data_IF_185223743487
#
_entry.id   IF_185223743487
#
_cell.length_a   1.000
_cell.length_b   1.000
_cell.length_c   1.000
_cell.angle_alpha   90.00
_cell.angle_beta   90.00
_cell.angle_gamma   90.00
#
_symmetry.space_group_name_H-M   'P 1'
#
loop_
_entity.id
_entity.type
_entity.pdbx_description
1 polymer ?
#
# COMPACT_ATOMS: atom_id res chain seq x y z
N UNK A 1 -18.33 7.44 27.09
CA UNK A 1 -17.29 6.73 25.72
C UNK A 1 -17.95 5.86 25.10
N UNK A 2 -19.32 5.49 25.03
CA UNK A 2 -19.96 4.78 23.67
C UNK A 2 -20.25 5.60 22.65
N UNK A 3 -20.55 7.15 23.10
CA UNK A 3 -20.56 8.08 21.87
C UNK A 3 -19.82 8.98 21.15
N UNK A 4 -18.58 8.39 21.64
CA UNK A 4 -17.19 9.12 21.07
C UNK A 4 -16.67 8.15 20.07
N UNK A 5 -16.70 6.65 20.65
CA UNK A 5 -16.23 5.37 19.61
C UNK A 5 -17.47 4.75 18.35
N UNK A 6 -18.59 5.36 18.96
CA UNK A 6 -19.32 5.71 17.14
C UNK A 6 -19.64 6.67 16.68
N UNK A 7 -18.71 7.87 16.76
CA UNK A 7 -18.09 8.78 15.79
C UNK A 7 -17.05 8.71 14.97
N UNK A 8 -16.21 7.88 15.99
CA UNK A 8 -14.64 7.30 15.70
C UNK A 8 -14.94 6.41 14.39
N UNK A 9 -15.71 5.09 14.29
CA UNK A 9 -16.49 3.97 13.90
C UNK A 9 -16.79 4.66 12.50
N UNK A 10 -18.06 5.75 12.64
CA UNK A 10 -18.60 6.39 11.38
C UNK A 10 -17.52 7.28 10.69
N UNK A 11 -16.24 7.90 11.04
CA UNK A 11 -14.65 8.17 10.29
C UNK A 11 -14.08 6.86 9.67
N UNK A 12 -14.30 5.56 10.55
CA UNK A 12 -13.17 4.92 10.04
C UNK A 12 -14.13 4.20 8.81
N UNK A 13 -15.53 4.00 8.79
CA UNK A 13 -16.28 3.20 8.05
C UNK A 13 -16.49 4.32 6.73
N UNK A 14 -16.06 5.51 6.56
CA UNK A 14 -15.61 6.64 5.88
C UNK A 14 -14.68 6.93 4.98
N UNK A 15 -13.72 5.79 5.56
CA UNK A 15 -12.31 5.59 4.98
C UNK A 15 -11.62 4.45 4.44
N UNK A 16 -12.38 3.79 4.07
CA UNK A 16 -12.46 2.58 3.48
C UNK A 16 -12.77 2.95 2.13
N UNK A 17 -11.11 2.93 1.09
CA UNK A 17 -11.23 2.79 -0.26
C UNK A 17 -11.91 1.37 -0.21
N UNK A 18 -12.83 1.37 -1.37
CA UNK A 18 -13.15 -0.01 -2.13
C UNK A 18 -12.55 -1.37 -1.99
N UNK A 19 -12.41 -1.62 -0.77
CA UNK A 19 -12.05 -3.22 -0.93
C UNK A 19 -12.30 -4.31 -1.57
N UNK A 20 -12.75 -3.84 -2.87
CA UNK A 20 -12.97 -5.37 -3.57
C UNK A 20 -12.23 -5.35 -4.86
N UNK A 21 -10.96 -5.50 -4.05
CA UNK A 21 -9.74 -6.51 -5.30
C UNK A 21 -9.05 -7.53 -4.43
N UNK A 22 -9.79 -8.02 -3.08
CA UNK A 22 -8.32 -8.80 -2.64
C UNK A 22 -9.31 -9.90 -2.14
N UNK A 23 -9.34 -10.67 -2.70
CA UNK A 23 -10.04 -11.99 -2.53
C UNK A 23 -9.03 -12.89 -3.55
N UNK A 24 -8.19 -13.10 -4.39
CA UNK A 24 -7.74 -14.20 -4.39
C UNK A 24 -7.17 -14.93 -3.23
N UNK A 25 -7.80 -16.48 -3.60
CA UNK A 25 -7.62 -17.24 -2.87
C UNK A 25 -6.30 -17.16 -2.12
N UNK A 26 -6.10 -17.88 -0.65
CA UNK A 26 -4.69 -17.88 0.43
C UNK A 26 -4.28 -19.29 -0.15
N UNK A 27 -3.04 -18.67 -0.98
CA UNK A 27 -1.64 -19.25 -1.11
C UNK A 27 -1.41 -20.35 -0.04
N UNK A 28 -1.64 -21.75 -0.31
CA UNK A 28 -0.87 -22.77 0.06
C UNK A 28 0.48 -23.16 0.53
N UNK A 29 0.92 -22.83 1.31
CA UNK A 29 2.57 -22.84 1.37
C UNK A 29 3.65 -24.04 1.15
N UNK A 30 2.60 -24.91 1.05
CA UNK A 30 3.05 -27.07 1.22
C UNK A 30 3.30 -27.03 -0.43
N UNK A 31 3.54 -26.18 -1.23
CA UNK A 31 3.57 -26.95 -2.51
C UNK A 31 4.75 -26.28 -3.30
N UNK A 32 5.38 -25.33 -2.09
CA UNK A 32 6.76 -24.55 -2.93
C UNK A 32 7.98 -25.31 -2.10
N UNK A 33 8.35 -26.26 -2.33
CA UNK A 33 9.69 -27.39 -2.47
C UNK A 33 9.97 -27.74 -3.43
N UNK A 34 10.05 -27.51 -5.16
CA UNK A 34 10.53 -28.11 -5.86
C UNK A 34 11.01 -26.85 -7.14
N UNK A 35 11.95 -26.85 -7.29
CA UNK A 35 12.63 -26.03 -8.55
C UNK A 35 12.75 -24.31 -8.14
N UNK A 36 13.79 -24.01 -7.45
CA UNK A 36 14.38 -22.66 -8.35
C UNK A 36 14.84 -22.95 -9.95
N UNK A 37 14.40 -21.97 -10.39
CA UNK A 37 15.13 -22.43 -12.15
C UNK A 37 16.44 -21.57 -11.73
N UNK A 38 17.30 -22.04 -12.06
CA UNK A 38 18.77 -21.61 -12.33
C UNK A 38 18.41 -20.66 -13.42
N UNK A 39 19.39 -19.55 -13.04
CA UNK A 39 20.15 -18.41 -14.30
C UNK A 39 19.44 -19.31 -15.37
N UNK A 40 18.76 -18.85 -16.80
CA UNK A 40 18.74 -19.34 -17.90
C UNK A 40 20.25 -19.27 -18.30
N UNK A 41 21.04 -19.92 -18.86
CA UNK A 41 21.79 -19.69 -19.34
C UNK A 41 21.56 -20.00 -21.08
N UNK A 42 21.71 -19.05 -21.73
CA UNK A 42 21.57 -18.81 -23.51
C UNK A 42 22.35 -20.21 -24.04
N UNK A 43 21.40 -20.74 -24.45
CA UNK A 43 21.72 -22.34 -24.99
C UNK A 43 22.11 -21.61 -26.78
N UNK A 44 22.92 -22.28 -26.86
CA UNK A 44 23.73 -22.42 -27.98
C UNK A 44 22.55 -22.49 -29.52
N UNK A 45 22.33 -21.83 -30.39
CA UNK A 45 21.50 -21.71 -31.39
C UNK A 45 20.30 -20.46 -31.23
N UNK A 46 20.05 -19.60 -30.12
CA UNK A 46 19.20 -18.99 -30.02
C UNK A 46 19.28 -17.38 -31.40
N UNK A 47 17.87 -17.20 -31.64
CA UNK A 47 17.58 -16.53 -32.57
C UNK A 47 18.12 -14.80 -32.11
N UNK A 48 19.13 -14.45 -32.68
CA UNK A 48 19.71 -13.27 -32.14
C UNK A 48 18.50 -11.91 -31.69
N UNK A 49 17.55 -11.99 -32.10
CA UNK A 49 16.51 -10.92 -32.25
C UNK A 49 15.58 -11.50 -30.97
N UNK A 50 15.85 -12.74 -30.13
CA UNK A 50 14.95 -13.48 -29.34
C UNK A 50 13.53 -13.74 -29.50
N UNK A 51 13.49 -13.52 -30.79
CA UNK A 51 11.94 -14.39 -32.10
C UNK A 51 11.90 -15.70 -31.71
N UNK A 52 12.41 -16.56 -30.73
CA UNK A 52 12.05 -18.30 -30.48
C UNK A 52 11.18 -18.74 -29.94
N UNK A 53 10.38 -17.34 -29.02
CA UNK A 53 9.07 -17.55 -27.89
C UNK A 53 8.32 -16.19 -28.63
N UNK A 54 6.87 -16.16 -28.33
CA UNK A 54 6.14 -15.22 -28.96
C UNK A 54 5.99 -14.23 -28.04
N UNK A 55 6.50 -14.13 -26.29
CA UNK A 55 7.06 -13.24 -25.42
C UNK A 55 8.19 -12.31 -25.56
N UNK A 56 9.35 -13.24 -26.19
CA UNK A 56 10.75 -12.37 -26.44
C UNK A 56 10.29 -11.52 -28.06
N UNK A 57 9.26 -12.29 -29.03
CA UNK A 57 9.35 -11.67 -30.57
C UNK A 57 8.45 -10.35 -30.34
N UNK A 58 7.10 -10.16 -29.02
CA UNK A 58 6.98 -8.69 -28.15
C UNK A 58 7.63 -8.28 -27.92
N UNK A 59 8.28 -8.41 -27.04
CA UNK A 59 9.16 -7.72 -26.30
C UNK A 59 10.30 -7.23 -26.46
N UNK A 60 11.23 -7.91 -27.95
CA UNK A 60 12.19 -7.52 -28.93
C UNK A 60 11.63 -6.18 -29.70
N UNK A 61 10.36 -6.48 -30.64
CA UNK A 61 9.76 -5.57 -31.25
C UNK A 61 9.06 -4.31 -30.33
N UNK A 62 8.56 -4.35 -29.33
CA UNK A 62 8.19 -3.16 -28.44
C UNK A 62 9.55 -2.55 -27.72
N UNK A 63 10.97 -2.67 -27.40
CA UNK A 63 11.84 -2.44 -27.07
C UNK A 63 12.76 -1.51 -28.31
N UNK A 64 12.36 -2.14 -29.28
CA UNK A 64 13.11 -1.73 -30.64
C UNK A 64 12.13 -0.24 -31.48
N UNK A 65 11.04 -0.72 -31.22
CA UNK A 65 10.19 0.74 -31.78
C UNK A 65 9.86 1.66 -30.72
N UNK A 66 10.27 1.30 -29.67
CA UNK A 66 10.07 2.33 -28.18
C UNK A 66 11.60 3.64 -27.92
N UNK A 67 12.25 2.57 -28.82
CA UNK A 67 13.94 3.16 -29.42
C UNK A 67 13.66 4.22 -30.47
N UNK A 68 12.60 3.95 -31.02
CA UNK A 68 12.30 4.83 -32.50
C UNK A 68 13.16 4.28 -33.31
N UNK A 69 13.78 2.57 -33.22
CA UNK A 69 14.31 2.14 -34.60
C UNK A 69 13.82 1.07 -34.94
N UNK A 70 12.24 1.77 -35.87
CA UNK A 70 11.48 1.28 -36.70
C UNK A 70 12.35 0.47 -37.73
N UNK A 71 13.36 0.58 -37.92
CA UNK A 71 14.15 -0.20 -39.35
C UNK A 71 14.26 -1.62 -38.20
N UNK A 72 14.59 -2.16 -37.09
CA UNK A 72 14.80 -2.83 -36.92
C UNK A 72 13.72 -3.66 -35.99
N UNK A 73 12.38 -2.87 -36.23
CA UNK A 73 10.79 -3.26 -35.83
C UNK A 73 10.35 -3.94 -37.04
N UNK A 74 10.70 -3.75 -38.00
CA UNK A 74 10.32 -4.59 -39.27
C UNK A 74 10.95 -6.02 -38.98
N UNK A 75 11.65 -6.21 -38.55
CA UNK A 75 12.19 -7.95 -38.81
C UNK A 75 11.41 -8.40 -37.87
N UNK A 76 10.55 -8.08 -36.63
CA UNK A 76 9.48 -8.22 -36.01
C UNK A 76 8.35 -8.47 -36.53
N UNK A 77 8.12 -8.45 -38.10
CA UNK A 77 6.85 -8.18 -38.57
C UNK A 77 6.50 -8.92 -39.72
N UNK A 78 6.06 -10.30 -39.89
CA UNK A 78 5.70 -10.79 -41.55
C UNK A 78 4.90 -9.87 -42.23
N UNK A 79 5.99 -8.83 -42.96
CA UNK A 79 5.56 -8.12 -43.99
C UNK A 79 6.60 -8.68 -45.54
N UNK A 80 5.53 -8.04 -46.56
CA UNK A 80 6.36 -8.02 -47.45
C UNK A 80 6.49 -6.98 -48.80
N UNK A 81 6.91 -5.68 -47.32
CA UNK A 81 6.06 -4.51 -48.01
C UNK A 81 7.89 -3.74 -48.15
N UNK A 82 7.80 -2.34 -49.26
CA UNK A 82 9.14 -2.04 -49.11
C UNK A 82 9.48 -1.42 -47.74
N UNK A 83 10.55 -1.01 -47.33
CA UNK A 83 11.05 -1.20 -46.32
C UNK A 83 10.67 0.48 -45.87
N UNK A 84 10.70 1.29 -46.57
CA UNK A 84 9.71 2.41 -46.09
C UNK A 84 8.41 2.47 -45.49
N UNK A 85 7.66 1.86 -46.12
CA UNK A 85 6.18 1.55 -45.77
C UNK A 85 6.37 0.38 -44.73
N UNK A 86 7.17 -0.42 -44.33
CA UNK A 86 7.17 -1.73 -43.57
C UNK A 86 7.69 -0.41 -42.33
N UNK A 87 8.51 0.31 -42.05
CA UNK A 87 8.82 0.93 -41.07
C UNK A 87 7.75 1.76 -40.50
N UNK A 88 6.60 2.79 -41.45
CA UNK A 88 5.32 3.16 -41.16
C UNK A 88 4.95 2.46 -40.37
N UNK A 89 4.51 1.04 -40.62
CA UNK A 89 3.64 -0.05 -40.18
C UNK A 89 4.23 -0.67 -38.99
N UNK A 90 5.54 -0.51 -38.81
CA UNK A 90 5.82 -0.97 -37.20
C UNK A 90 5.48 0.79 -36.36
N UNK A 91 5.73 1.55 -36.66
CA UNK A 91 5.19 2.53 -35.68
C UNK A 91 3.85 2.85 -35.35
N UNK A 92 2.95 2.12 -36.50
CA UNK A 92 1.41 2.12 -36.54
C UNK A 92 1.22 1.53 -35.39
N UNK A 93 1.84 0.00 -35.83
CA UNK A 93 1.66 -0.77 -34.50
C UNK A 93 1.58 -0.63 -33.07
N UNK A 94 2.91 -0.31 -32.79
CA UNK A 94 3.26 1.02 -31.69
C UNK A 94 2.47 0.87 -30.79
N UNK A 95 1.92 2.27 -31.93
CA UNK A 95 0.79 3.23 -31.18
C UNK A 95 -0.56 2.70 -31.05
N UNK A 96 -0.88 1.49 -31.85
CA UNK A 96 -2.04 0.27 -31.58
C UNK A 96 -1.66 -0.20 -30.62
N UNK A 97 -0.90 -1.02 -30.29
CA UNK A 97 -0.39 -1.70 -28.91
C UNK A 97 -0.39 -1.25 -27.83
N UNK A 98 -0.24 0.24 -27.49
CA UNK A 98 -0.06 0.99 -26.27
C UNK A 98 -0.96 1.82 -25.76
N UNK A 99 -1.64 1.89 -27.06
CA UNK A 99 -3.22 2.43 -26.67
C UNK A 99 -4.66 1.90 -26.63
N UNK A 100 -4.31 0.82 -27.28
CA UNK A 100 -6.34 -0.57 -27.34
C UNK A 100 -5.52 -1.51 -26.37
N UNK A 101 -4.49 -2.57 -26.73
CA UNK A 101 -4.20 -3.47 -26.37
C UNK A 101 -3.60 -3.75 -25.03
N UNK A 102 -4.56 -4.12 -24.20
CA UNK A 102 -3.93 -4.34 -23.00
C UNK A 102 -2.90 -6.00 -22.69
N UNK A 103 -1.69 -5.24 -23.34
CA UNK A 103 -1.08 -6.96 -23.26
C UNK A 103 -0.60 -7.01 -21.84
N UNK A 104 -1.06 -7.91 -21.35
CA UNK A 104 -0.58 -8.44 -19.94
C UNK A 104 0.83 -9.54 -20.62
N UNK A 105 1.97 -8.88 -20.15
CA UNK A 105 3.59 -9.46 -20.17
C UNK A 105 3.61 -10.81 -19.52
N UNK A 106 2.59 -10.87 -18.21
CA UNK A 106 3.07 -12.22 -17.78
C UNK A 106 2.02 -12.86 -18.11
N UNK A 107 0.97 -13.06 -19.19
CA UNK A 107 0.43 -14.24 -19.60
C UNK A 107 0.43 -14.41 -21.33
N UNK A 108 1.49 -13.88 -21.96
CA UNK A 108 2.51 -14.41 -22.95
C UNK A 108 3.30 -15.50 -22.63
N UNK A 109 2.84 -16.77 -23.41
CA UNK A 109 3.33 -17.58 -23.36
C UNK A 109 5.39 -17.30 -23.76
N UNK A 110 5.94 -18.50 -22.83
CA UNK A 110 7.42 -18.97 -22.67
C UNK A 110 7.86 -19.79 -23.52
N UNK A 111 7.13 -20.28 -24.00
CA UNK A 111 7.57 -21.72 -24.68
C UNK A 111 7.10 -21.40 -26.42
N UNK A 112 8.42 -21.94 -26.81
CA UNK A 112 8.65 -21.63 -28.30
C UNK A 112 7.24 -22.53 -29.32
N UNK A 113 6.41 -23.16 -28.23
CA UNK A 113 5.24 -23.89 -29.36
C UNK A 113 4.35 -22.60 -28.73
N UNK A 114 4.41 -21.49 -27.86
CA UNK A 114 3.06 -21.10 -28.62
C UNK A 114 2.06 -21.56 -26.84
N UNK A 115 1.21 -21.01 -26.50
CA UNK A 115 0.41 -21.39 -25.63
C UNK A 115 -0.66 -22.79 -26.30
N UNK A 116 -0.65 -23.85 -25.99
CA UNK A 116 -1.00 -24.79 -26.41
C UNK A 116 -2.82 -24.58 -25.96
N UNK A 117 -3.23 -23.89 -25.18
CA UNK A 117 -4.70 -23.98 -24.62
C UNK A 117 -5.27 -23.00 -24.90
N UNK A 118 -4.89 -22.63 -26.14
CA UNK A 118 -6.01 -21.41 -26.89
C UNK A 118 -6.79 -21.54 -27.92
N UNK A 119 -6.85 -22.98 -28.27
CA UNK A 119 -7.63 -23.10 -29.57
C UNK A 119 -7.21 -22.67 -30.78
N UNK A 120 -6.19 -22.10 -30.96
CA UNK A 120 -5.97 -21.55 -31.91
C UNK A 120 -4.75 -22.88 -32.58
N UNK A 121 -4.46 -22.13 -33.90
CA UNK A 121 -3.69 -22.93 -34.44
C UNK A 121 -2.35 -23.19 -34.28
N UNK A 122 -1.68 -24.15 -34.30
CA UNK A 122 0.14 -24.25 -33.32
C UNK A 122 0.79 -23.45 -34.04
N UNK A 123 0.59 -22.67 -34.93
CA UNK A 123 1.38 -21.59 -35.55
C UNK A 123 0.73 -20.15 -34.93
N UNK A 124 -0.39 -19.75 -34.45
CA UNK A 124 -0.73 -18.75 -34.13
C UNK A 124 -0.60 -18.50 -32.47
N UNK A 125 -0.43 -17.08 -32.41
CA UNK A 125 -0.19 -16.98 -30.70
C UNK A 125 -1.28 -15.66 -30.45
N UNK A 126 -2.42 -15.50 -29.71
CA UNK A 126 -2.92 -14.33 -29.53
C UNK A 126 -2.53 -13.46 -28.47
N UNK A 127 -1.91 -12.39 -28.99
CA UNK A 127 -1.18 -10.84 -28.09
C UNK A 127 -2.80 -10.29 -27.23
N UNK A 128 -3.97 -10.32 -28.26
CA UNK A 128 -4.44 -9.37 -27.12
C UNK A 128 -5.66 -9.12 -28.40
N UNK A 129 -6.70 -8.48 -27.86
CA UNK A 129 -7.95 -8.08 -28.36
C UNK A 129 -7.99 -6.36 -28.86
N UNK A 130 -8.50 -5.88 -29.68
CA UNK A 130 -8.91 -4.63 -30.04
C UNK A 130 -10.18 -4.70 -30.56
N UNK A 131 -11.37 -3.77 -29.67
CA UNK A 131 -12.42 -3.37 -30.29
C UNK A 131 -12.21 -2.27 -31.21
N UNK A 132 -12.77 -2.35 -32.56
CA UNK A 132 -12.71 -1.30 -33.61
C UNK A 132 -14.24 -1.17 -33.36
N UNK A 133 -14.94 -0.02 -34.29
CA UNK A 133 -15.88 0.76 -34.42
C UNK A 133 -17.27 -1.02 -35.59
N UNK A 134 -16.07 -1.42 -36.32
CA UNK A 134 -16.76 -2.35 -37.05
C UNK A 134 -16.78 -3.91 -36.90
N UNK A 135 -16.03 -4.20 -35.57
CA UNK A 135 -16.04 -5.41 -35.26
C UNK A 135 -14.83 -5.73 -33.56
N UNK A 136 -14.48 -6.96 -33.16
CA UNK A 136 -13.31 -7.27 -32.84
C UNK A 136 -12.29 -8.07 -33.54
N UNK A 137 -11.00 -7.21 -33.33
CA UNK A 137 -9.99 -7.95 -34.41
C UNK A 137 -8.87 -8.18 -33.09
N UNK A 138 -8.64 -9.58 -33.34
CA UNK A 138 -7.28 -10.44 -32.95
C UNK A 138 -5.81 -9.94 -33.69
N UNK A 139 -5.39 -9.22 -32.29
CA UNK A 139 -3.73 -8.74 -32.53
C UNK A 139 -3.01 -10.38 -32.18
N UNK A 140 -2.27 -10.80 -33.70
CA UNK A 140 -1.54 -12.20 -33.33
C UNK A 140 -0.37 -11.87 -33.79
N UNK A 141 0.44 -13.25 -33.39
CA UNK A 141 2.13 -13.43 -33.66
C UNK A 141 1.80 -15.12 -34.89
N UNK A 142 2.41 -15.13 -35.65
CA UNK A 142 2.85 -16.37 -36.58
C UNK A 142 3.65 -16.54 -36.21
N UNK A 143 4.04 -18.34 -36.45
CA UNK A 143 5.61 -18.53 -36.47
C UNK A 143 5.27 -19.08 -38.02
N UNK A 144 6.76 -18.76 -38.60
CA UNK A 144 7.49 -18.91 -39.51
C UNK A 144 8.78 -19.22 -39.62
N UNK A 145 8.46 -19.94 -40.38
CA UNK A 145 10.22 -21.01 -40.84
C UNK A 145 10.22 -20.24 -42.44
N UNK A 146 11.10 -19.67 -42.77
CA UNK A 146 12.20 -19.23 -43.70
C UNK A 146 12.98 -20.37 -44.15
N UNK A 147 12.96 -21.22 -45.08
CA UNK A 147 14.42 -22.29 -45.47
C UNK A 147 14.65 -22.95 -44.72
N UNK A 148 15.51 -22.89 -44.94
CA UNK A 148 16.71 -24.30 -43.20
C UNK A 148 16.82 -23.16 -41.85
N UNK A 149 16.11 -22.54 -42.10
CA UNK A 149 16.19 -21.64 -40.18
C UNK A 149 15.28 -21.67 -39.09
N UNK A 150 15.72 -22.16 -38.04
CA UNK A 150 14.92 -22.84 -37.37
C UNK A 150 13.48 -21.49 -36.93
N UNK A 151 11.89 -21.91 -36.77
CA UNK A 151 11.21 -21.17 -37.14
C UNK A 151 11.04 -20.05 -35.69
N UNK A 152 10.51 -18.73 -36.19
CA UNK A 152 10.86 -17.60 -36.04
C UNK A 152 9.19 -17.40 -35.74
N UNK A 153 8.76 -16.50 -34.62
CA UNK A 153 7.30 -15.37 -34.40
C UNK A 153 7.49 -14.03 -34.49
N UNK A 154 7.00 -13.65 -35.54
CA UNK A 154 6.57 -12.48 -36.00
C UNK A 154 4.96 -12.00 -35.91
N UNK A 155 4.91 -10.71 -36.14
CA UNK A 155 3.71 -10.22 -36.12
C UNK A 155 2.85 -11.01 -37.36
N UNK A 156 1.66 -11.34 -36.80
CA UNK A 156 1.18 -11.95 -38.01
C UNK A 156 0.25 -11.26 -39.44
N UNK A 157 0.50 -11.39 -40.66
CA UNK A 157 0.64 -10.60 -41.65
C UNK A 157 -1.14 -10.23 -41.77
N UNK A 158 -1.92 -11.24 -41.66
CA UNK A 158 -3.09 -11.02 -40.89
C UNK A 158 -3.67 -9.46 -39.93
N UNK A 159 -3.11 -9.28 -39.39
CA UNK A 159 -3.10 -8.56 -37.77
C UNK A 159 -2.45 -7.38 -38.41
N UNK A 160 -1.30 -7.32 -39.20
CA UNK A 160 -0.50 -5.83 -40.02
C UNK A 160 -1.53 -5.63 -40.99
N UNK A 161 -2.44 -6.15 -41.64
CA UNK A 161 -3.28 -5.44 -42.34
C UNK A 161 -4.22 -4.37 -41.85
N UNK A 162 -4.69 -4.81 -40.73
CA UNK A 162 -5.61 -3.65 -39.81
C UNK A 162 -5.05 -2.96 -39.35
N UNK A 163 -3.62 -2.91 -39.34
CA UNK A 163 -3.17 -1.66 -38.29
C UNK A 163 -2.95 -0.27 -38.71
N UNK A 164 -3.06 0.06 -39.60
CA UNK A 164 -4.19 1.40 -40.65
C UNK A 164 -5.21 1.63 -40.07
N UNK A 165 -5.71 0.91 -40.76
CA UNK A 165 -7.67 1.40 -40.13
C UNK A 165 -7.75 1.32 -38.44
N UNK A 166 -7.20 0.65 -37.91
CA UNK A 166 -6.69 0.88 -36.33
C UNK A 166 -6.48 2.01 -35.74
N UNK A 167 -4.87 2.03 -36.37
CA UNK A 167 -4.53 3.62 -36.27
C UNK A 167 -4.73 4.78 -37.08
N UNK A 168 -6.04 4.79 -37.65
CA UNK A 168 -6.91 6.32 -37.68
C UNK A 168 -8.30 6.38 -36.84
N UNK A 169 -8.56 4.73 -36.41
CA UNK A 169 -9.56 5.27 -35.37
C UNK A 169 -9.20 5.39 -33.44
N UNK A 170 -7.55 5.36 -33.35
CA UNK A 170 -7.10 5.51 -32.76
C UNK A 170 -6.95 7.03 -32.37
N UNK A 171 -6.23 8.14 -33.19
CA UNK A 171 -6.51 9.32 -33.28
C UNK A 171 -7.47 10.12 -33.15
N UNK A 172 -8.64 9.10 -33.47
CA UNK A 172 -10.13 10.41 -33.24
C UNK A 172 -10.63 10.22 -32.05
N UNK A 173 -10.31 9.98 -30.68
CA UNK A 173 -10.87 10.55 -29.54
C UNK A 173 -11.69 11.24 -29.40
N UNK A 174 -12.92 11.15 -28.94
CA UNK A 174 -13.78 12.42 -28.65
C UNK A 174 -13.44 13.58 -28.46
N UNK A 175 -12.12 13.88 -27.39
CA UNK A 175 -11.35 14.74 -27.06
C UNK A 175 -11.22 16.18 -27.86
N UNK A 176 -9.93 15.08 -28.80
CA UNK A 176 -9.34 15.63 -29.94
C UNK A 176 -10.60 16.59 -31.15
N UNK A 177 -11.34 15.46 -31.34
CA UNK A 177 -12.69 16.29 -32.42
C UNK A 177 -13.38 17.46 -31.69
N UNK A 178 -13.15 18.27 -30.75
CA UNK A 178 -13.40 19.44 -30.26
C UNK A 178 -13.15 20.37 -29.46
N UNK A 179 -11.53 20.12 -29.84
CA UNK A 179 -10.15 21.39 -29.65
C UNK A 179 -10.24 22.01 -30.42
N UNK A 180 -9.81 23.50 -30.08
CA UNK A 180 -9.83 24.43 -31.20
C UNK A 180 -8.51 24.26 -31.90
N UNK A 181 -8.20 24.07 -33.42
CA UNK A 181 -6.72 23.75 -34.12
C UNK A 181 -5.65 24.44 -33.06
N UNK A 182 -5.92 25.46 -33.13
CA UNK A 182 -4.58 26.26 -32.40
C UNK A 182 -3.68 25.43 -30.90
N UNK A 183 -4.98 24.77 -30.44
CA UNK A 183 -4.43 24.09 -29.24
C UNK A 183 -3.64 22.64 -29.26
N UNK A 184 -4.22 22.04 -30.80
CA UNK A 184 -3.94 20.82 -31.10
C UNK A 184 -2.42 20.65 -31.73
N UNK A 185 -2.21 21.60 -32.68
CA UNK A 185 -0.81 21.89 -33.56
C UNK A 185 0.04 22.25 -32.72
N UNK A 186 -0.08 23.46 -31.56
CA UNK A 186 1.24 23.29 -30.79
C UNK A 186 1.79 22.69 -30.00
N UNK A 187 3.06 21.73 -30.07
CA UNK A 187 3.75 20.87 -29.38
C UNK A 187 4.77 21.46 -28.64
N UNK A 188 4.58 21.08 -27.73
CA UNK A 188 5.89 21.39 -26.54
C UNK A 188 6.30 20.32 -26.10
N UNK A 189 7.61 20.03 -26.31
CA UNK A 189 8.33 18.61 -25.81
C UNK A 189 7.57 17.11 -26.25
N UNK A 190 7.06 17.09 -27.54
CA UNK A 190 6.41 16.09 -28.36
C UNK A 190 4.98 16.08 -27.93
N UNK A 191 4.16 16.94 -26.70
CA UNK A 191 3.26 16.68 -26.54
C UNK A 191 2.53 17.68 -26.74
N UNK A 192 0.75 17.73 -27.21
CA UNK A 192 0.14 18.89 -27.31
C UNK A 192 -0.43 19.49 -26.24
N UNK A 193 -0.46 21.14 -26.68
CA UNK A 193 -0.42 21.87 -25.46
C UNK A 193 -1.82 22.00 -24.63
N UNK A 194 -2.59 21.24 -25.40
CA UNK A 194 -3.99 21.14 -24.80
C UNK A 194 -3.89 20.05 -23.72
N UNK A 195 -2.78 19.28 -23.20
CA UNK A 195 -3.13 18.17 -22.40
C UNK A 195 -1.91 18.97 -21.03
N UNK A 196 -1.41 19.82 -21.77
CA UNK A 196 -0.61 20.52 -20.51
C UNK A 196 -1.49 21.43 -19.77
N UNK A 197 -2.26 21.87 -20.48
CA UNK A 197 -3.23 22.98 -19.55
C UNK A 197 -4.41 22.13 -18.87
N UNK A 198 -4.55 20.97 -19.45
CA UNK A 198 -5.49 19.94 -18.70
C UNK A 198 -4.80 19.30 -17.56
N UNK A 199 -3.83 19.01 -17.45
CA UNK A 199 -2.89 18.71 -16.38
C UNK A 199 -2.52 19.93 -15.33
N UNK A 200 -2.64 21.16 -15.51
CA UNK A 200 -3.02 22.36 -14.81
C UNK A 200 -4.16 22.36 -14.23
N UNK A 201 -5.63 22.02 -15.51
CA UNK A 201 -6.80 22.32 -14.59
C UNK A 201 -7.02 21.58 -13.67
N UNK A 202 -6.13 20.02 -13.73
CA UNK A 202 -6.42 18.99 -12.87
C UNK A 202 -5.99 19.48 -11.55
N UNK A 203 -4.95 19.96 -11.39
CA UNK A 203 -3.73 20.31 -10.23
C UNK A 203 -4.99 21.62 -9.46
N UNK A 204 -5.30 22.21 -10.43
CA UNK A 204 -5.72 23.64 -10.10
C UNK A 204 -7.56 22.88 -9.31
N UNK A 205 -8.27 22.14 -10.32
CA UNK A 205 -9.40 21.91 -9.79
C UNK A 205 -9.00 20.80 -8.40
N UNK A 206 -8.26 19.86 -8.44
CA UNK A 206 -8.07 19.27 -7.35
C UNK A 206 -7.82 20.30 -5.39
N UNK A 207 -6.75 21.21 -6.36
CA UNK A 207 -6.16 22.25 -5.13
C UNK A 207 -8.17 23.11 -5.17
N UNK A 208 -9.00 23.43 -5.78
CA UNK A 208 -9.69 23.87 -5.44
C UNK A 208 -11.03 23.40 -4.44
N UNK A 209 -11.15 21.68 -5.05
CA UNK A 209 -12.08 20.81 -4.54
C UNK A 209 -11.52 21.00 -3.01
N UNK A 210 -10.18 20.51 -2.93
CA UNK A 210 -9.81 20.51 -1.57
C UNK A 210 -9.69 21.48 -0.72
N UNK A 211 -9.65 22.55 -1.16
CA UNK A 211 -10.02 24.30 -0.18
C UNK A 211 -11.44 24.11 -0.26
N UNK A 212 -12.60 23.74 -1.07
CA UNK A 212 -13.82 23.92 -0.78
C UNK A 212 -13.92 22.62 0.27
N UNK A 213 -13.71 21.67 0.26
CA UNK A 213 -13.89 20.91 0.95
C UNK A 213 -13.17 21.23 2.23
N UNK A 214 -12.65 21.60 2.23
CA UNK A 214 -11.82 22.24 3.56
C UNK A 214 -12.73 23.54 4.53
N UNK A 215 -12.90 24.25 3.76
CA UNK A 215 -14.22 25.20 4.37
C UNK A 215 -15.45 24.80 4.14
N UNK A 216 -16.04 23.35 3.80
CA UNK A 216 -17.40 22.85 3.74
C UNK A 216 -17.42 21.87 5.05
N UNK A 217 -16.29 21.12 5.58
CA UNK A 217 -16.03 20.67 6.71
C UNK A 217 -15.73 21.19 7.66
N UNK A 218 -15.23 22.11 7.86
CA UNK A 218 -14.84 22.55 8.98
C UNK A 218 -16.27 23.64 9.91
N UNK A 219 -17.26 23.84 8.79
CA UNK A 219 -18.37 24.65 10.09
C UNK A 219 -19.08 23.49 10.10
N UNK A 220 -19.49 22.47 9.35
CA UNK A 220 -20.19 21.12 9.95
C UNK A 220 -19.08 20.06 11.09
N UNK A 221 -18.06 20.05 10.78
CA UNK A 221 -17.57 19.45 11.76
C UNK A 221 -17.97 20.34 13.18
N UNK A 222 -17.70 21.68 13.31
CA UNK A 222 -17.85 22.40 14.28
C UNK A 222 -19.43 22.28 14.88
N UNK A 223 -20.35 22.28 13.93
CA UNK A 223 -22.20 22.43 13.85
C UNK A 223 -22.02 20.90 14.74
N UNK A 224 -21.74 19.44 14.15
CA UNK A 224 -21.40 18.28 14.99
C UNK A 224 -20.61 18.27 15.93
N UNK A 225 -19.56 18.47 16.55
CA UNK A 225 -18.95 18.76 17.67
C UNK A 225 -19.79 19.19 18.47
N UNK A 226 -20.47 20.27 18.52
CA UNK A 226 -20.75 21.25 19.34
C UNK A 226 -22.08 21.00 20.11
N UNK A 227 -22.84 19.65 18.90
CA UNK A 227 -24.02 19.20 19.50
C UNK A 227 -23.91 17.94 20.34
N UNK A 228 -22.39 17.32 20.39
CA UNK A 228 -22.17 16.41 20.67
C UNK A 228 -21.32 16.29 22.25
N UNK A 229 -20.63 17.49 22.23
CA UNK A 229 -19.23 17.56 23.11
C UNK A 229 -19.56 18.83 24.05
N UNK A 230 -20.41 19.50 23.77
CA UNK A 230 -20.56 20.81 24.66
C UNK A 230 -19.72 22.11 24.07
N UNK A 231 -19.34 23.05 25.00
CA UNK A 231 -18.43 24.38 25.15
C UNK A 231 -16.93 23.49 24.97
N UNK A 232 -16.37 22.31 24.89
CA UNK A 232 -15.33 21.82 25.51
C UNK A 232 -14.16 22.28 23.98
N UNK A 233 -12.88 22.80 24.10
CA UNK A 233 -11.98 22.93 22.92
C UNK A 233 -12.12 22.25 21.73
N UNK A 234 -12.83 22.95 20.62
CA UNK A 234 -12.92 22.41 19.64
C UNK A 234 -11.18 22.52 18.27
N UNK A 235 -10.28 23.32 18.97
CA UNK A 235 -9.19 22.77 17.93
C UNK A 235 -8.82 21.50 17.39
N UNK A 236 -9.11 20.43 18.88
CA UNK A 236 -8.22 18.99 18.30
C UNK A 236 -9.48 18.52 16.70
N UNK A 237 -10.33 18.84 16.51
CA UNK A 237 -11.47 18.12 15.54
C UNK A 237 -10.99 19.07 14.14
N UNK A 238 -11.14 20.23 14.33
CA UNK A 238 -10.47 20.93 13.29
C UNK A 238 -9.24 20.96 12.20
N UNK A 239 -8.49 20.29 13.15
CA UNK A 239 -6.72 19.70 12.55
C UNK A 239 -7.02 18.48 11.58
N UNK A 240 -8.47 17.97 11.60
CA UNK A 240 -8.33 16.37 11.18
C UNK A 240 -8.81 16.92 9.69
N UNK A 241 -8.77 17.80 9.42
CA UNK A 241 -9.44 19.12 7.88
C UNK A 241 -7.46 18.91 7.00
N UNK A 242 -6.85 18.49 7.78
CA UNK A 242 -5.02 18.88 6.99
C UNK A 242 -4.85 17.08 6.55
N UNK A 243 -5.28 16.12 7.29
CA UNK A 243 -4.48 14.73 6.43
C UNK A 243 -5.81 14.55 5.41
N UNK A 244 -7.42 14.93 5.66
CA UNK A 244 -8.24 14.25 4.68
C UNK A 244 -8.46 15.67 3.45
N UNK A 245 -8.07 16.61 3.74
CA UNK A 245 -7.12 17.56 2.51
C UNK A 245 -5.92 16.92 1.31
N UNK A 246 -5.41 16.09 2.38
CA UNK A 246 -4.14 15.25 1.37
C UNK A 246 -4.70 13.80 0.94
N UNK A 247 -5.69 13.53 1.53
CA UNK A 247 -6.45 12.48 1.06
C UNK A 247 -7.31 12.90 -0.45
N UNK A 248 -7.87 14.13 -0.34
CA UNK A 248 -8.86 14.16 -1.50
C UNK A 248 -7.69 14.89 -2.44
N UNK A 249 -6.31 15.58 -2.39
CA UNK A 249 -5.58 15.68 -3.20
C UNK A 249 -4.66 14.13 -4.01
N UNK A 250 -4.45 13.09 -3.20
CA UNK A 250 -4.22 12.01 -3.68
C UNK A 250 -5.27 11.15 -4.82
N UNK A 251 -6.57 11.10 -3.97
CA UNK A 251 -7.54 10.80 -5.15
C UNK A 251 -7.59 11.93 -6.65
N UNK A 252 -7.72 12.52 -6.50
CA UNK A 252 -7.23 13.39 -7.34
C UNK A 252 -6.12 13.30 -8.46
N UNK A 253 -4.98 12.85 -7.98
CA UNK A 253 -3.94 12.43 -8.21
C UNK A 253 -3.90 10.86 -9.05
N UNK A 254 -4.76 10.35 -8.35
CA UNK A 254 -5.29 9.14 -8.51
C UNK A 254 -6.00 8.42 -10.01
N UNK A 255 -7.16 9.70 -9.55
CA UNK A 255 -8.03 9.85 -10.84
C UNK A 255 -7.61 10.54 -11.96
N UNK A 256 -6.07 11.64 -12.34
CA UNK A 256 -5.24 11.95 -13.15
C UNK A 256 -4.43 11.04 -14.19
N UNK A 257 -4.31 9.68 -13.08
CA UNK A 257 -2.78 8.90 -13.77
C UNK A 257 -3.66 8.16 -14.91
N UNK A 258 -4.99 7.70 -14.80
CA UNK A 258 -5.49 7.27 -17.01
C UNK A 258 -4.99 7.99 -18.00
N UNK A 259 -5.32 9.39 -17.68
CA UNK A 259 -4.83 10.71 -18.74
C UNK A 259 -3.31 11.00 -19.04
N UNK A 260 -2.48 10.39 -18.32
CA UNK A 260 -1.16 10.74 -18.62
C UNK A 260 -0.90 9.78 -19.84
N UNK A 261 0.29 10.30 -20.87
CA UNK A 261 0.20 9.96 -22.34
C UNK A 261 1.16 8.58 -22.19
N UNK A 262 2.14 8.65 -21.37
CA UNK A 262 2.74 7.61 -20.92
C UNK A 262 2.98 6.85 -20.00
N UNK A 263 3.09 5.50 -20.14
CA UNK A 263 3.05 4.16 -19.86
C UNK A 263 3.47 4.73 -18.19
N UNK A 264 4.93 4.95 -18.34
CA UNK A 264 6.09 5.83 -17.33
C UNK A 264 5.32 7.14 -16.81
N UNK A 265 4.65 7.71 -17.11
CA UNK A 265 3.91 8.70 -16.47
C UNK A 265 2.59 8.35 -15.63
N UNK A 266 2.14 6.91 -16.07
CA UNK A 266 0.56 6.92 -15.38
C UNK A 266 1.62 6.00 -14.40
N UNK A 267 2.36 5.25 -14.83
CA UNK A 267 3.30 4.52 -13.15
C UNK A 267 3.69 5.91 -12.04
N UNK A 268 4.01 7.06 -13.15
CA UNK A 268 4.49 7.95 -11.91
C UNK A 268 3.30 9.02 -11.00
N UNK A 269 2.35 9.07 -11.50
CA UNK A 269 1.37 9.60 -11.18
C UNK A 269 0.67 9.10 -9.95
N UNK A 270 0.30 7.40 -10.47
CA UNK A 270 -0.26 6.44 -9.49
C UNK A 270 0.32 6.63 -8.66
N UNK A 271 2.11 6.51 -8.61
CA UNK A 271 2.80 6.10 -7.47
C UNK A 271 3.19 7.45 -6.78
N UNK A 272 2.50 8.27 -7.12
CA UNK A 272 2.53 9.75 -5.87
C UNK A 272 1.68 10.04 -5.56
N UNK A 273 0.06 9.85 -6.17
CA UNK A 273 -1.23 9.31 -5.10
C UNK A 273 -1.38 8.35 -4.36
N UNK A 274 -0.37 7.02 -4.90
CA UNK A 274 -0.57 5.92 -3.86
C UNK A 274 0.74 6.54 -2.56
N UNK A 275 1.12 6.98 -2.96
CA UNK A 275 2.64 7.69 -1.85
C UNK A 275 1.50 8.81 -1.55
N UNK A 276 0.85 9.88 -1.71
CA UNK A 276 0.34 11.03 -1.12
C UNK A 276 -1.17 10.08 0.15
N UNK A 277 -1.80 9.23 -0.57
CA UNK A 277 -2.71 8.31 0.30
C UNK A 277 -2.02 7.60 1.83
N UNK A 278 -1.11 7.07 1.62
CA UNK A 278 -0.07 6.65 2.79
C UNK A 278 -0.15 7.71 3.61
N UNK A 279 0.80 9.06 2.89
CA UNK A 279 0.96 9.97 4.21
C UNK A 279 -0.22 10.63 4.72
N UNK A 280 -1.55 10.39 3.93
CA UNK A 280 -2.59 11.07 4.50
C UNK A 280 -3.37 10.19 5.42
N UNK A 281 -2.94 9.53 5.06
CA UNK A 281 -3.89 7.79 6.20
C UNK A 281 -2.70 8.03 7.54
N UNK A 282 -1.51 7.49 7.36
CA UNK A 282 -1.12 7.80 8.37
C UNK A 282 -1.24 8.81 9.48
N UNK A 283 -1.05 10.04 8.58
CA UNK A 283 -1.31 11.65 9.38
C UNK A 283 -2.75 11.41 9.57
N UNK A 284 -3.60 11.14 9.35
CA UNK A 284 -4.71 10.83 9.81
C UNK A 284 -5.01 9.95 11.33
N UNK A 285 -4.40 8.86 11.09
CA UNK A 285 -4.44 8.01 12.19
C UNK A 285 -3.55 8.38 13.52
N UNK A 286 -2.66 9.79 13.16
CA UNK A 286 -1.58 9.67 14.09
C UNK A 286 -2.22 10.63 15.17
N UNK A 287 -3.63 11.57 14.09
CA UNK A 287 -4.10 12.78 14.41
C UNK A 287 -5.32 12.43 15.37
N UNK A 288 -5.76 10.46 15.00
CA UNK A 288 -7.15 10.35 15.32
C UNK A 288 -7.00 9.45 17.30
N UNK A 289 -5.30 9.70 17.03
CA UNK A 289 -4.71 9.19 18.24
C UNK A 289 -4.41 10.42 19.13
N UNK A 290 -4.02 11.39 18.88
CA UNK A 290 -4.29 12.42 19.50
C UNK A 290 -5.48 13.09 20.06
N UNK A 291 -6.22 13.03 19.52
CA UNK A 291 -8.00 13.45 19.25
C UNK A 291 -8.51 12.82 21.08
N UNK A 292 -7.70 10.98 21.04
CA UNK A 292 -7.93 10.57 22.58
C UNK A 292 -7.48 11.10 22.90
N UNK A 293 -6.29 11.65 23.33
CA UNK A 293 -5.68 12.49 24.76
C UNK A 293 -6.65 13.11 24.87
N UNK A 294 -6.31 14.16 24.12
CA UNK A 294 -7.04 15.74 24.61
C UNK A 294 -8.45 15.85 25.31
N UNK A 295 -9.36 14.77 24.23
CA UNK A 295 -10.17 14.63 24.96
C UNK A 295 -10.62 14.53 26.45
N UNK A 296 -9.40 13.47 26.73
CA UNK A 296 -9.69 12.82 27.87
C UNK A 296 -8.76 13.46 28.93
N UNK A 297 -7.64 14.70 28.83
CA UNK A 297 -7.42 15.63 29.55
C UNK A 297 -8.42 16.23 30.12
N UNK A 298 -9.21 16.73 29.32
CA UNK A 298 -10.29 18.27 29.61
C UNK A 298 -11.23 17.26 30.49
N UNK A 299 -11.94 15.72 30.60
CA UNK A 299 -12.30 15.66 32.07
C UNK A 299 -11.46 15.06 33.10
N UNK A 300 -11.53 15.74 34.03
CA UNK A 300 -10.77 16.14 35.22
C UNK A 300 -10.95 15.01 36.00
N UNK A 301 -9.75 14.05 35.94
CA UNK A 301 -9.70 12.43 36.64
C UNK A 301 -8.91 13.05 38.07
N UNK A 302 -9.58 12.02 38.78
CA UNK A 302 -9.19 12.93 40.19
C UNK A 302 -7.59 12.53 40.66
N UNK A 303 -6.88 13.53 41.31
CA UNK A 303 -5.34 13.52 41.38
C UNK A 303 -4.93 11.74 41.77
N UNK A 304 -5.30 10.79 42.02
CA UNK A 304 -4.91 9.76 42.43
C UNK A 304 -5.23 8.91 41.41
N UNK A 305 -5.51 9.41 39.73
CA UNK A 305 -5.05 8.12 38.42
C UNK A 305 -4.03 8.98 37.87
N UNK A 306 -2.68 9.53 38.42
CA UNK A 306 -1.50 9.44 37.85
C UNK A 306 -0.63 8.25 36.72
N UNK A 307 -0.57 7.28 37.56
CA UNK A 307 -0.26 6.15 36.92
C UNK A 307 -0.89 5.51 35.76
N UNK A 308 -2.46 5.93 36.03
CA UNK A 308 -3.33 5.00 34.71
C UNK A 308 -2.91 6.33 33.49
N UNK A 309 -2.87 7.73 33.98
CA UNK A 309 -2.71 8.05 32.76
C UNK A 309 -1.45 8.15 31.71
N UNK A 310 -0.38 8.33 32.63
CA UNK A 310 1.34 7.49 32.45
C UNK A 310 1.20 5.95 31.14
N UNK A 311 -0.13 5.37 31.87
CA UNK A 311 -0.11 3.80 31.34
C UNK A 311 -0.34 4.53 29.51
N UNK A 312 -1.73 5.19 29.27
CA UNK A 312 -2.61 5.78 28.35
C UNK A 312 -1.46 6.53 27.58
N UNK A 313 -0.49 7.27 28.42
CA UNK A 313 0.36 7.95 27.33
C UNK A 313 1.30 7.45 26.67
N UNK A 314 1.92 6.53 27.66
CA UNK A 314 3.05 5.06 26.87
C UNK A 314 2.70 4.26 25.82
N UNK A 315 1.22 4.07 25.74
CA UNK A 315 0.51 3.05 24.51
C UNK A 315 0.38 3.72 23.59
N UNK A 316 -0.25 4.89 23.84
CA UNK A 316 -0.27 5.77 22.58
C UNK A 316 0.85 6.55 21.88
N UNK A 317 1.93 6.18 22.70
CA UNK A 317 3.51 6.49 22.17
C UNK A 317 4.33 4.98 21.09
N UNK A 318 3.59 4.20 21.70
CA UNK A 318 3.73 2.77 21.09
C UNK A 318 3.04 2.51 19.82
N UNK A 319 1.39 3.33 20.29
CA UNK A 319 0.25 3.14 18.49
C UNK A 319 0.76 4.13 17.60
N UNK A 320 1.39 5.03 17.88
CA UNK A 320 1.85 5.76 16.69
C UNK A 320 3.45 5.42 16.29
N UNK A 321 4.22 5.00 17.11
CA UNK A 321 5.54 4.09 16.35
C UNK A 321 4.97 3.12 15.97
N UNK A 322 3.98 2.44 15.58
CA UNK A 322 3.40 1.24 14.86
C UNK A 322 2.70 1.76 13.76
N UNK A 323 2.07 3.12 14.06
CA UNK A 323 1.59 3.56 12.63
C UNK A 323 2.79 3.93 11.96
N UNK A 324 3.62 4.50 11.90
CA UNK A 324 4.58 5.40 11.28
C UNK A 324 5.42 4.25 10.59
N UNK A 325 6.08 3.26 11.66
CA UNK A 325 6.78 2.03 11.01
C UNK A 325 5.51 1.12 9.99
N UNK A 326 4.57 1.28 10.39
CA UNK A 326 3.23 0.72 9.01
C UNK A 326 3.36 1.10 7.56
N UNK A 327 3.20 2.57 8.16
CA UNK A 327 3.39 3.45 6.68
C UNK A 327 4.88 3.25 6.05
N UNK A 328 5.91 3.53 6.70
CA UNK A 328 7.09 3.29 6.13
C UNK A 328 7.30 1.98 5.25
N UNK A 329 6.86 0.61 5.58
CA UNK A 329 6.78 -0.37 5.41
C UNK A 329 6.23 -0.83 3.85
N UNK A 330 5.13 0.60 3.90
CA UNK A 330 3.71 0.33 2.61
C UNK A 330 4.86 1.56 1.31
N UNK A 331 5.50 2.39 2.33
CA UNK A 331 6.23 3.25 1.12
C UNK A 331 7.04 2.20 0.88
N UNK A 332 7.91 1.76 1.06
CA UNK A 332 9.60 0.97 1.01
C UNK A 332 8.50 -0.19 0.05
N UNK A 333 7.13 -0.95 0.40
CA UNK A 333 6.99 -1.61 -0.69
C UNK A 333 6.54 -1.25 -1.89
N UNK A 334 6.45 -0.13 -1.89
CA UNK A 334 5.87 0.64 -3.17
C UNK A 334 7.22 1.02 -4.31
N UNK A 335 8.02 1.28 -3.26
CA UNK A 335 9.19 1.63 -4.07
C UNK A 335 9.90 0.17 -4.43
N UNK A 336 9.54 -1.03 -4.69
CA UNK A 336 10.01 -2.44 -4.99
C UNK A 336 11.19 -2.87 -3.93
N UNK A 337 10.97 -2.63 -2.94
CA UNK A 337 11.97 -2.89 -1.69
C UNK A 337 11.06 -4.40 -1.50
N UNK A 338 12.04 -5.55 -1.30
CA UNK A 338 11.33 -6.84 -0.47
C UNK A 338 11.09 -6.84 0.28
N UNK A 339 9.78 -7.17 0.29
CA UNK A 339 8.95 -6.56 1.84
C UNK A 339 9.42 -7.81 3.26
N UNK A 340 10.15 -9.51 2.17
CA UNK A 340 10.46 -9.87 3.27
C UNK A 340 11.60 -10.07 4.23
N UNK A 341 12.58 -9.35 3.04
CA UNK A 341 13.57 -8.69 3.92
C UNK A 341 13.14 -7.32 4.88
N UNK A 342 12.73 -6.50 4.73
CA UNK A 342 11.80 -5.27 5.95
C UNK A 342 11.38 -6.38 6.64
N UNK A 343 10.42 -7.62 6.49
CA UNK A 343 9.61 -7.98 7.63
C UNK A 343 10.34 -8.90 8.22
N UNK A 344 11.66 -9.57 7.67
CA UNK A 344 12.54 -10.42 8.45
C UNK A 344 13.88 -9.51 9.45
N UNK A 345 13.71 -8.02 9.12
CA UNK A 345 14.52 -7.00 9.89
C UNK A 345 13.17 -6.44 11.30
N UNK A 346 12.25 -6.05 10.94
CA UNK A 346 11.51 -6.08 11.91
C UNK A 346 11.56 -6.75 12.59
N UNK A 347 11.11 -8.72 12.40
CA UNK A 347 11.01 -9.25 13.15
C UNK A 347 12.12 -9.70 14.17
N UNK A 348 13.06 -9.67 13.90
CA UNK A 348 14.53 -9.79 14.49
C UNK A 348 14.64 -8.33 15.36
N UNK A 349 14.59 -7.22 15.25
CA UNK A 349 14.22 -6.11 16.02
C UNK A 349 13.06 -5.60 16.67
N UNK A 350 12.00 -6.81 16.75
CA UNK A 350 10.85 -6.52 17.14
C UNK A 350 11.08 -7.33 18.31
N UNK A 351 11.81 -8.81 18.14
CA UNK A 351 12.25 -9.64 18.88
C UNK A 351 13.57 -9.19 20.54
N UNK A 352 14.13 -8.47 19.64
CA UNK A 352 15.23 -7.31 20.40
C UNK A 352 14.35 -6.68 21.60
N UNK A 353 13.34 -5.70 21.12
CA UNK A 353 12.85 -5.19 21.96
C UNK A 353 12.10 -5.79 22.82
N UNK A 354 11.12 -7.26 22.42
CA UNK A 354 10.83 -7.58 23.41
C UNK A 354 11.62 -8.24 24.31
N UNK A 355 12.84 -8.40 24.45
CA UNK A 355 13.94 -8.72 25.20
C UNK A 355 14.07 -7.86 26.50
N UNK A 356 14.01 -6.31 25.69
CA UNK A 356 14.43 -5.33 26.30
C UNK A 356 13.44 -5.05 27.44
N UNK A 357 12.25 -4.94 26.89
CA UNK A 357 10.77 -5.09 27.46
C UNK A 357 10.14 -5.93 28.60
N UNK A 358 11.27 -7.34 28.53
CA UNK A 358 10.54 -8.17 29.14
C UNK A 358 10.60 -8.11 31.09
N UNK A 359 11.54 -7.07 31.04
CA UNK A 359 11.24 -7.03 32.69
C UNK A 359 9.91 -6.26 33.30
N UNK A 360 9.76 -4.93 32.01
CA UNK A 360 8.87 -4.07 32.26
C UNK A 360 7.14 -4.91 32.21
N UNK A 361 7.26 -5.55 31.29
CA UNK A 361 6.23 -6.37 31.09
C UNK A 361 5.66 -7.43 32.37
N UNK A 362 7.16 -7.94 32.94
CA UNK A 362 6.79 -8.58 34.13
C UNK A 362 6.36 -8.32 35.15
N UNK A 363 6.53 -7.03 35.28
CA UNK A 363 6.55 -6.27 36.38
C UNK A 363 4.99 -5.28 36.01
N UNK A 364 4.51 -5.52 35.27
CA UNK A 364 3.16 -4.73 35.15
C UNK A 364 2.02 -5.94 35.56
N UNK A 365 2.23 -7.08 34.70
CA UNK A 365 1.81 -8.43 34.95
C UNK A 365 1.42 -8.83 36.39
N UNK A 366 2.67 -8.98 37.03
CA UNK A 366 3.02 -9.12 38.47
C UNK A 366 2.01 -7.77 39.27
N UNK A 367 2.17 -6.92 38.94
CA UNK A 367 1.38 -5.59 39.26
C UNK A 367 -0.48 -6.02 38.90
N UNK A 368 -0.77 -6.50 38.21
CA UNK A 368 -2.37 -6.35 37.69
C UNK A 368 -2.89 -7.99 38.24
N UNK A 369 -1.67 -8.96 38.70
CA UNK A 369 -2.33 -10.28 39.52
C UNK A 369 -2.40 -9.89 41.01
N UNK A 370 -1.80 -9.19 41.69
CA UNK A 370 -1.56 -8.64 42.80
C UNK A 370 -2.92 -8.02 43.32
N UNK A 371 -3.13 -7.12 42.11
CA UNK A 371 -4.44 -6.44 42.22
C UNK A 371 -5.91 -7.01 42.41
N UNK A 372 -6.04 -7.85 41.13
CA UNK A 372 -7.11 -8.84 40.85
C UNK A 372 -7.13 -9.83 41.80
N UNK A 373 -6.14 -10.54 42.10
CA UNK A 373 -5.92 -12.29 43.02
C UNK A 373 -5.84 -11.46 44.64
N UNK A 374 -5.52 -10.17 44.71
CA UNK A 374 -5.57 -9.86 46.28
C UNK A 374 -4.92 -10.72 47.29
N UNK A 375 -3.62 -11.48 47.00
CA UNK A 375 -3.47 -11.78 47.80
C UNK A 375 -2.83 -11.76 49.16
N UNK A 376 -2.51 -10.44 48.89
CA UNK A 376 -2.36 -8.75 49.87
C UNK A 376 -2.88 -8.13 49.63
N UNK A 377 -3.57 -7.11 50.64
CA UNK A 377 -4.19 -6.22 51.07
C UNK A 377 -3.17 -4.62 51.16
N UNK A 378 -3.40 -3.60 51.17
CA UNK A 378 -2.54 -2.11 51.75
C UNK A 378 -2.80 -2.46 52.90
N UNK A 379 -2.44 -2.31 53.84
CA UNK A 379 -2.07 -2.46 55.49
C UNK A 379 -2.25 -4.28 56.07
N UNK A 380 -2.00 -5.18 55.16
CA UNK A 380 -1.98 -6.44 55.88
C UNK A 380 -0.24 -6.45 55.71
N UNK A 381 0.06 -7.53 57.26
CA UNK A 381 1.19 -7.63 57.92
C UNK A 381 1.78 -9.16 56.80
N UNK A 382 2.44 -9.04 55.90
CA UNK A 382 2.88 -10.19 55.65
C UNK A 382 4.66 -10.52 55.10
N UNK A 383 5.00 -11.65 54.83
CA UNK A 383 6.49 -11.76 54.58
C UNK A 383 6.73 -12.44 52.69
N UNK A 384 7.62 -11.58 52.53
CA UNK A 384 7.58 -11.67 50.82
C UNK A 384 9.03 -11.99 50.83
N UNK A 385 9.55 -13.28 50.80
CA UNK A 385 10.98 -13.98 50.78
C UNK A 385 11.96 -13.54 52.10
N UNK A 386 12.72 -12.72 52.05
CA UNK A 386 13.14 -12.50 52.96
C UNK A 386 12.78 -11.36 53.89
N UNK A 387 12.28 -10.61 53.87
CA UNK A 387 11.21 -9.75 54.43
C UNK A 387 9.63 -9.54 54.62
N UNK A 388 9.92 -9.78 56.14
CA UNK A 388 8.76 -8.65 56.93
C UNK A 388 8.59 -7.48 57.27
N UNK A 389 7.26 -6.91 56.85
CA UNK A 389 6.16 -6.06 56.94
C UNK A 389 5.32 -5.58 56.46
N UNK A 390 4.73 -4.45 57.09
CA UNK A 390 3.11 -4.17 56.49
C UNK A 390 3.35 -3.20 54.95
N UNK A 391 2.22 -4.03 54.57
CA UNK A 391 2.21 -3.56 53.01
C UNK A 391 1.67 -2.38 53.11
N UNK A 392 2.12 -0.93 52.62
CA UNK A 392 1.96 0.60 52.65
C UNK A 392 1.48 1.03 51.19
N UNK A 393 1.70 0.55 50.00
CA UNK A 393 1.42 0.45 48.68
C UNK A 393 1.72 -0.26 48.03
N UNK A 394 0.28 -0.60 47.24
CA UNK A 394 0.72 -1.58 45.67
C UNK A 394 0.68 -0.58 44.76
N UNK A 395 1.70 -0.67 44.11
CA UNK A 395 2.07 0.70 42.74
C UNK A 395 1.81 -0.52 41.38
N UNK A 396 2.27 -0.18 40.06
CA UNK A 396 1.97 -0.50 39.11
C UNK A 396 3.19 -1.32 38.94
N UNK A 397 4.35 -1.08 39.29
CA UNK A 397 5.65 -1.80 38.66
C UNK A 397 6.22 -2.56 40.28
N UNK A 398 6.14 -1.94 41.55
CA UNK A 398 6.23 -2.03 42.24
C UNK A 398 5.69 -2.12 43.84
N UNK A 399 5.74 -3.15 45.13
CA UNK A 399 4.67 -2.81 46.25
C UNK A 399 5.91 -2.81 47.15
N UNK A 400 5.28 -1.72 48.16
CA UNK A 400 6.15 -0.66 49.12
C UNK A 400 6.26 -2.11 50.27
N UNK A 401 6.75 -2.21 51.26
CA UNK A 401 6.14 -2.94 52.53
C UNK A 401 7.40 -2.05 53.52
N UNK A 402 6.99 -1.99 54.56
CA UNK A 402 7.06 -1.12 55.84
C UNK A 402 8.07 -2.22 56.80
N UNK A 403 9.18 -2.79 56.75
CA UNK A 403 9.67 -3.55 57.75
C UNK A 403 9.46 -3.16 59.11
N UNK A 404 9.58 -4.49 59.73
CA UNK A 404 9.50 -4.08 61.38
C UNK A 404 10.78 -2.81 62.00
N UNK A 405 12.16 -2.71 61.17
CA UNK A 405 12.64 -1.39 61.22
C UNK A 405 12.48 -0.39 61.01
N UNK A 406 10.86 -0.14 60.66
CA UNK A 406 10.52 0.84 59.99
C UNK A 406 11.05 1.70 58.80
N UNK A 407 12.01 1.05 58.20
CA UNK A 407 12.63 1.07 56.69
C UNK A 407 11.50 0.78 55.64
N UNK A 408 11.65 1.75 54.50
CA UNK A 408 10.61 1.17 52.96
C UNK A 408 11.39 0.19 52.39
N UNK A 409 10.86 -1.11 52.07
CA UNK A 409 11.18 -2.38 51.17
C UNK A 409 10.51 -1.53 49.87
N UNK A 410 11.19 -1.65 48.45
CA UNK A 410 10.42 -1.85 47.51
C UNK A 410 10.61 -3.12 46.33
N UNK A 411 9.94 -4.00 46.25
CA UNK A 411 9.77 -5.00 45.82
C UNK A 411 9.08 -5.11 44.13
N UNK A 412 9.98 -5.38 43.36
CA UNK A 412 9.45 -5.13 42.10
C UNK A 412 8.02 -6.46 42.08
N UNK A 413 7.02 -6.01 41.73
CA UNK A 413 6.22 -6.99 41.66
C UNK A 413 5.68 -8.05 40.52
N UNK A 414 7.12 -8.32 39.74
CA UNK A 414 7.19 -9.55 38.93
C UNK A 414 7.17 -10.45 39.72
N UNK A 415 8.94 -9.83 40.86
CA UNK A 415 9.61 -10.99 41.73
C UNK A 415 8.26 -11.28 42.49
N UNK A 416 7.44 -10.44 42.99
CA UNK A 416 6.44 -10.33 44.12
C UNK A 416 5.60 -11.48 43.45
N UNK A 417 5.10 -11.50 42.27
CA UNK A 417 4.38 -12.61 42.16
C UNK A 417 4.82 -13.90 41.76
N UNK A 418 6.36 -13.96 41.72
CA UNK A 418 6.81 -15.62 41.62
C UNK A 418 7.29 -16.26 42.86
N UNK A 419 7.36 -14.94 43.85
CA UNK A 419 7.58 -15.72 45.50
C UNK A 419 6.78 -16.25 46.22
N UNK A 420 6.56 -17.07 47.01
CA UNK A 420 5.92 -17.17 48.05
C UNK A 420 5.69 -16.12 49.15
N UNK A 421 4.22 -15.80 49.00
CA UNK A 421 3.86 -15.02 50.00
C UNK A 421 3.01 -15.54 51.44
N UNK A 422 3.28 -15.35 52.25
CA UNK A 422 2.62 -15.42 53.44
C UNK A 422 1.78 -14.34 54.10
N UNK A 423 0.51 -14.40 54.32
CA UNK A 423 -0.21 -12.87 54.70
C UNK A 423 -0.65 -13.49 56.34
N UNK A 424 -0.06 -12.96 56.94
CA UNK A 424 -0.39 -13.22 58.68
C UNK A 424 -1.30 -12.36 59.11
N UNK A 425 -2.09 -11.23 58.38
CA UNK A 425 -3.25 -10.52 58.76
C UNK A 425 -4.49 -11.55 58.30
N UNK A 426 -4.42 -12.87 57.42
CA UNK A 426 -5.47 -13.43 57.13
C UNK A 426 -5.17 -14.96 58.58
N UNK A 427 -4.51 -15.03 58.79
CA UNK A 427 -4.58 -16.19 60.15
C UNK A 427 -5.53 -16.27 60.98
N UNK A 428 -6.34 -17.63 61.08
CA UNK A 428 -7.59 -18.13 61.70
C UNK A 428 -7.27 -18.27 63.59
N UNK A 429 -6.34 -18.65 63.71
CA UNK A 429 -5.90 -18.57 64.79
C UNK A 429 -4.19 -17.76 65.54
N UNK A 430 -4.23 -17.04 66.70
CA UNK A 430 -2.92 -16.98 67.52
C UNK A 430 -2.61 -18.02 67.70
N UNK A 431 -1.31 -18.95 67.78
CA UNK A 431 -1.27 -19.75 68.93
C UNK A 431 -0.44 -19.18 70.14
#
# INVERSE_FOLDING_TARGET
MHRLAVVLSVCLVLCLPAGRALAQKPFSPAAVKENLPSAVQKTPGTDPLDRDTPQGAVIGFLKAAQKGDYGRGVDYLDTRLPQRRARELAEQLLVVLNQRVKVNETTLSRDPEGDVKDNLPLNEERIGLVQTETGTVDILLERVQRGSDPPIWLFAARTLKYVPDIYEQVETSWIERHIPAPLAQFHVLKLPLWRWLLLFAVILLAFLLAWALTRAMVPLLRRVTRRFVGETDYRPVVELVGPLRTLVLALAFYAYSPFAYSLMGRFFWSYVAATLTVVGAVWLFLRLIDITHEVRSTWRLPEKASGRIAIIRLASTLLKAMVIVAGAVVILYMMGVNLTAVLAGLGVGGIALAFAAQKTIENLFGGIMIASDRPIRVGDFCRAGDYNGTVVDIGLRSTRLRTVARTIVSVPNGQLAQMSLENFSMRDKIL
#
